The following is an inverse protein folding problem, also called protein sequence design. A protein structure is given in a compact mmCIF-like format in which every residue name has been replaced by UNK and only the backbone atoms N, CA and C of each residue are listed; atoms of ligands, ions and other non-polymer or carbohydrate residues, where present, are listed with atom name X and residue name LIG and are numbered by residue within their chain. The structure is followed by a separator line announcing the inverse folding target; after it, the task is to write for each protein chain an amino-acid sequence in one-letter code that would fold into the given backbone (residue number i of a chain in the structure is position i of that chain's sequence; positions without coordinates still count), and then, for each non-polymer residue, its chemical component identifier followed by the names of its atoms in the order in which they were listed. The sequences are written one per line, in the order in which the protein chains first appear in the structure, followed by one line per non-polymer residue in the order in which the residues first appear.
data_IF_735585813713
#
_entry.id   IF_735585813713
#
_cell.length_a   1.000
_cell.length_b   1.000
_cell.length_c   1.000
_cell.angle_alpha   90.00
_cell.angle_beta   90.00
_cell.angle_gamma   90.00
#
_symmetry.space_group_name_H-M   'P 1'
#
loop_
_entity.id
_entity.type
_entity.pdbx_description
1 polymer ?
#
# COMPACT_ATOMS: atom_id res chain seq x y z
N UNK A 1 1.74 -56.08 -28.77
CA UNK A 1 1.14 -57.05 -27.69
C UNK A 1 2.14 -56.54 -26.36
N UNK A 2 1.62 -55.76 -25.74
CA UNK A 2 1.06 -56.25 -24.48
C UNK A 2 1.98 -57.13 -23.53
N UNK A 3 2.07 -56.42 -22.27
CA UNK A 3 1.58 -56.65 -20.99
C UNK A 3 2.20 -55.66 -19.87
N UNK A 4 1.43 -55.21 -19.30
CA UNK A 4 1.91 -54.98 -17.68
C UNK A 4 1.85 -56.04 -16.67
N UNK A 5 2.86 -56.21 -16.07
CA UNK A 5 2.74 -56.37 -14.36
C UNK A 5 3.96 -55.70 -13.30
N UNK A 6 3.45 -55.64 -12.43
CA UNK A 6 3.78 -54.72 -11.00
C UNK A 6 4.62 -55.78 -10.52
N UNK A 7 6.21 -54.75 -9.75
CA UNK A 7 6.40 -55.52 -8.71
C UNK A 7 7.24 -53.92 -7.85
N UNK A 8 7.26 -54.97 -6.23
CA UNK A 8 7.10 -53.91 -5.00
C UNK A 8 8.31 -53.01 -4.66
N UNK A 9 7.92 -52.04 -4.15
CA UNK A 9 8.54 -51.80 -2.75
C UNK A 9 10.05 -51.60 -2.48
N UNK A 10 10.89 -51.05 -1.99
CA UNK A 10 11.86 -50.58 -1.02
C UNK A 10 12.88 -49.14 -1.21
N UNK A 11 11.74 -48.36 -0.32
CA UNK A 11 12.84 -46.54 -0.09
C UNK A 11 13.41 -47.16 1.06
N UNK A 12 14.82 -46.98 1.18
CA UNK A 12 15.24 -46.77 2.15
C UNK A 12 15.08 -45.49 2.87
N UNK A 13 14.99 -46.09 4.58
CA UNK A 13 14.98 -44.66 5.63
C UNK A 13 15.41 -43.64 5.70
N UNK A 14 14.58 -42.56 5.32
CA UNK A 14 14.98 -41.17 5.66
C UNK A 14 14.68 -40.90 6.72
N UNK A 15 15.49 -40.66 8.02
CA UNK A 15 15.30 -40.13 9.52
C UNK A 15 14.77 -38.38 9.57
N UNK A 16 13.46 -38.43 10.31
CA UNK A 16 13.07 -36.84 10.50
C UNK A 16 14.02 -35.79 11.58
N UNK A 17 14.35 -35.30 10.80
CA UNK A 17 15.54 -34.10 11.62
C UNK A 17 14.27 -33.42 12.31
N UNK A 18 13.86 -34.13 13.92
CA UNK A 18 13.07 -33.29 14.83
C UNK A 18 14.27 -31.59 15.59
N UNK A 19 13.30 -30.77 14.82
CA UNK A 19 14.26 -29.71 15.67
C UNK A 19 13.07 -29.17 16.96
N UNK A 20 13.86 -28.87 17.98
CA UNK A 20 12.64 -28.88 19.28
C UNK A 20 11.76 -27.34 19.29
N UNK A 21 10.50 -27.80 19.23
CA UNK A 21 9.44 -26.41 19.63
C UNK A 21 9.55 -25.97 20.79
N UNK A 22 10.15 -24.79 20.75
CA UNK A 22 10.32 -24.27 22.04
C UNK A 22 8.49 -23.47 22.28
N UNK A 23 7.88 -24.33 23.54
CA UNK A 23 6.98 -24.26 23.75
C UNK A 23 7.39 -22.18 24.83
N UNK A 24 6.34 -21.62 24.04
CA UNK A 24 6.16 -20.35 25.15
C UNK A 24 4.82 -20.50 25.88
N UNK A 25 5.52 -20.30 27.50
CA UNK A 25 4.64 -20.52 28.19
C UNK A 25 4.44 -18.78 28.57
N UNK A 26 2.95 -18.69 28.63
CA UNK A 26 2.76 -17.38 29.13
C UNK A 26 2.21 -17.48 30.52
N UNK A 27 3.24 -17.42 31.63
CA UNK A 27 3.17 -17.38 33.33
C UNK A 27 2.32 -15.74 33.29
N UNK A 28 0.97 -15.34 33.76
CA UNK A 28 0.81 -14.84 33.89
C UNK A 28 0.57 -14.03 35.47
N UNK A 29 1.50 -13.44 35.07
CA UNK A 29 1.68 -12.65 36.73
C UNK A 29 1.21 -11.06 37.10
N UNK A 30 -0.06 -11.09 37.45
CA UNK A 30 -1.00 -9.72 37.85
C UNK A 30 0.20 -8.95 38.29
N UNK A 31 0.32 -7.90 38.49
CA UNK A 31 -0.12 -6.96 39.59
C UNK A 31 -0.80 -6.14 39.32
N UNK A 32 -1.79 -4.92 39.76
CA UNK A 32 -2.64 -4.33 39.59
C UNK A 32 -1.60 -2.91 39.86
N UNK A 33 -1.13 -2.25 39.44
CA UNK A 33 -0.79 -0.41 39.75
C UNK A 33 -1.58 0.17 39.26
N UNK A 34 -2.62 0.78 40.15
CA UNK A 34 -3.88 1.91 40.32
C UNK A 34 -2.86 2.99 40.18
N UNK A 35 -3.58 3.58 39.31
CA UNK A 35 -3.34 5.17 38.71
C UNK A 35 -5.00 5.50 38.47
N UNK A 36 -5.33 6.56 39.04
CA UNK A 36 -6.40 7.07 39.66
C UNK A 36 -6.34 8.04 38.84
N UNK A 37 -7.67 7.99 37.93
CA UNK A 37 -8.68 9.54 37.43
C UNK A 37 -8.07 10.86 37.03
N UNK A 38 -8.27 11.03 36.00
CA UNK A 38 -8.83 12.38 35.68
C UNK A 38 -9.49 11.80 34.23
N UNK A 39 -10.57 11.52 34.22
CA UNK A 39 -11.89 11.88 32.49
C UNK A 39 -12.05 13.03 32.42
N UNK A 40 -11.89 12.67 31.06
CA UNK A 40 -11.49 13.63 30.17
C UNK A 40 -13.17 12.80 29.45
N UNK A 41 -14.32 13.29 29.16
CA UNK A 41 -15.84 12.88 28.56
C UNK A 41 -15.10 12.98 27.42
N UNK A 42 -14.75 12.49 26.53
CA UNK A 42 -15.01 12.56 25.06
C UNK A 42 -16.22 11.86 24.78
N UNK A 43 -17.45 12.77 24.16
CA UNK A 43 -18.30 12.65 23.44
C UNK A 43 -18.47 10.97 22.56
N UNK A 44 -19.45 10.64 22.45
CA UNK A 44 -19.46 9.07 21.61
C UNK A 44 -18.48 9.33 20.12
N UNK A 45 -17.39 9.45 19.98
CA UNK A 45 -16.70 9.68 18.78
C UNK A 45 -17.04 8.42 17.89
N UNK A 46 -17.54 9.00 16.94
CA UNK A 46 -17.48 7.83 15.36
C UNK A 46 -16.49 6.56 15.37
N UNK A 47 -16.92 6.02 15.76
CA UNK A 47 -15.84 4.51 15.86
C UNK A 47 -14.65 4.33 14.91
N UNK A 48 -13.23 5.41 15.36
CA UNK A 48 -12.47 4.77 14.75
C UNK A 48 -11.67 3.32 13.60
N UNK A 49 -11.70 3.84 12.44
CA UNK A 49 -11.43 2.08 12.10
C UNK A 49 -10.24 1.49 12.76
N UNK A 50 -10.30 0.55 12.89
CA UNK A 50 -9.46 -0.68 13.19
C UNK A 50 -8.18 -0.59 13.30
N UNK A 51 -7.72 -0.26 12.16
CA UNK A 51 -6.24 -0.03 11.11
C UNK A 51 -5.62 1.01 12.95
N UNK A 52 -6.34 2.15 12.10
CA UNK A 52 -5.95 3.30 13.22
C UNK A 52 -5.54 3.06 14.83
N UNK A 53 -6.60 2.67 15.13
CA UNK A 53 -6.24 2.00 16.95
C UNK A 53 -5.48 1.02 17.10
N UNK A 54 -4.86 0.30 16.06
CA UNK A 54 -3.93 -0.56 16.25
C UNK A 54 -2.41 -0.32 15.66
N UNK A 55 -2.46 1.36 15.23
CA UNK A 55 -1.47 1.76 14.98
C UNK A 55 -1.08 2.65 15.80
N UNK A 56 -1.92 2.92 16.80
CA UNK A 56 -1.71 3.94 18.15
C UNK A 56 -1.17 3.00 18.84
N UNK A 57 -1.56 1.61 18.76
CA UNK A 57 -0.80 0.92 20.08
C UNK A 57 -2.45 0.15 20.86
N UNK A 58 -3.57 0.55 20.27
CA UNK A 58 -4.46 0.58 21.51
C UNK A 58 -5.15 -1.08 21.37
N UNK A 59 -6.28 -1.55 21.92
CA UNK A 59 -6.49 -2.90 22.15
C UNK A 59 -7.71 -3.03 21.04
N UNK A 60 -6.91 -4.20 19.99
CA UNK A 60 -7.99 -4.48 18.96
C UNK A 60 -8.41 -6.07 19.26
N UNK A 61 -9.66 -6.12 18.49
CA UNK A 61 -10.20 -7.00 18.71
C UNK A 61 -10.15 -8.20 17.77
N UNK A 62 -8.99 -7.93 16.84
CA UNK A 62 -8.19 -8.54 15.81
C UNK A 62 -7.45 -7.90 14.79
N UNK A 63 -6.15 -8.37 14.37
CA UNK A 63 -5.22 -7.80 13.94
C UNK A 63 -5.80 -7.63 12.64
N UNK A 64 -5.62 -6.01 12.47
CA UNK A 64 -6.30 -5.33 10.90
C UNK A 64 -5.15 -5.91 9.81
N UNK A 65 -6.10 -6.36 8.85
CA UNK A 65 -5.53 -6.74 7.19
C UNK A 65 -5.95 -6.10 5.87
N UNK A 66 -4.56 -5.48 5.37
CA UNK A 66 -4.79 -4.97 3.91
C UNK A 66 -3.73 -5.48 3.31
N UNK A 67 -3.55 -5.79 1.79
CA UNK A 67 -2.71 -6.29 1.07
C UNK A 67 -2.20 -4.93 0.21
N UNK A 68 -0.94 -5.12 -0.22
CA UNK A 68 0.13 -4.22 -0.98
C UNK A 68 -0.64 -4.50 -2.36
N UNK A 69 -0.70 -3.44 -3.22
CA UNK A 69 -1.12 -3.33 -4.58
C UNK A 69 -2.42 -4.06 -4.77
N UNK A 70 -3.51 -4.17 -3.57
CA UNK A 70 -4.95 -4.41 -3.51
C UNK A 70 -5.58 -3.83 -4.85
N UNK A 71 -5.32 -3.48 -5.42
CA UNK A 71 -5.71 -2.80 -6.98
C UNK A 71 -4.98 -2.82 -8.12
N UNK A 72 -4.78 -3.84 -8.96
CA UNK A 72 -4.02 -4.21 -9.75
C UNK A 72 -4.89 -5.36 -10.89
N UNK A 73 -3.46 -5.96 -11.90
CA UNK A 73 -4.04 -6.99 -12.59
C UNK A 73 -4.21 -7.94 -12.17
N UNK A 74 -4.43 -8.60 -11.14
CA UNK A 74 -5.15 -9.73 -10.30
C UNK A 74 -6.72 -9.76 -10.51
N UNK A 75 -7.12 -8.91 -10.29
CA UNK A 75 -8.55 -8.09 -10.91
C UNK A 75 -8.84 -7.84 -12.45
N UNK A 76 -9.98 -8.93 -13.02
CA UNK A 76 -10.53 -9.09 -14.32
C UNK A 76 -11.34 -7.22 -14.49
N UNK A 77 -11.88 -6.94 -13.44
CA UNK A 77 -12.35 -5.45 -13.32
C UNK A 77 -11.17 -4.05 -13.55
N UNK A 78 -9.89 -4.46 -12.91
CA UNK A 78 -9.00 -3.57 -13.34
C UNK A 78 -8.36 -3.89 -14.79
N UNK A 79 -8.30 -5.15 -15.20
CA UNK A 79 -7.75 -5.33 -16.51
C UNK A 79 -8.98 -4.60 -17.58
N UNK A 80 -10.33 -5.04 -17.59
CA UNK A 80 -11.02 -3.88 -18.44
C UNK A 80 -10.89 -2.79 -18.37
N UNK A 81 -10.60 -2.06 -17.07
CA UNK A 81 -10.02 -0.45 -17.03
C UNK A 81 -8.59 -0.26 -18.40
N UNK A 82 -7.73 -1.09 -18.14
CA UNK A 82 -6.88 -1.09 -18.27
C UNK A 82 -6.75 -1.12 -20.20
N UNK A 83 -8.26 -1.94 -20.72
CA UNK A 83 -8.21 -2.10 -22.32
C UNK A 83 -9.22 -0.67 -22.35
N UNK A 84 -10.04 0.07 -21.78
CA UNK A 84 -10.41 1.42 -22.54
C UNK A 84 -9.51 2.31 -21.53
N UNK A 85 -9.05 2.19 -20.76
CA UNK A 85 -7.94 3.15 -20.27
C UNK A 85 -6.66 2.88 -20.85
N UNK A 86 -5.85 2.77 -21.80
CA UNK A 86 -4.51 2.47 -22.12
C UNK A 86 -3.41 2.52 -21.41
N UNK A 87 -3.38 4.25 -21.05
CA UNK A 87 -2.55 4.99 -20.82
C UNK A 87 -2.65 4.91 -18.75
N UNK A 88 -1.05 4.53 -18.41
CA UNK A 88 -1.20 4.75 -17.39
C UNK A 88 -1.51 6.05 -16.07
N UNK A 89 -1.22 6.80 -17.04
CA UNK A 89 -0.79 8.31 -16.15
C UNK A 89 -2.72 9.07 -16.07
N UNK A 90 -3.61 8.14 -17.23
CA UNK A 90 -4.86 8.93 -17.30
C UNK A 90 -5.39 8.27 -15.95
N UNK A 91 -5.40 6.81 -15.82
CA UNK A 91 -6.02 5.84 -14.58
C UNK A 91 -5.05 6.77 -13.38
N UNK A 92 -3.98 7.23 -12.90
CA UNK A 92 -3.78 7.63 -11.83
C UNK A 92 -4.13 8.87 -11.71
N UNK A 93 -3.96 9.86 -12.86
CA UNK A 93 -4.65 11.56 -12.55
C UNK A 93 -6.15 11.52 -12.92
N UNK A 94 -6.90 11.00 -13.48
CA UNK A 94 -8.33 10.88 -13.34
C UNK A 94 -8.89 10.29 -12.21
N UNK A 95 -9.84 11.35 -11.38
CA UNK A 95 -10.39 11.30 -10.11
C UNK A 95 -11.52 9.91 -10.28
N UNK A 96 -12.04 9.84 -11.38
CA UNK A 96 -13.13 8.98 -11.29
C UNK A 96 -12.45 7.52 -11.60
N UNK A 97 -11.44 7.36 -12.01
CA UNK A 97 -10.78 6.12 -12.19
C UNK A 97 -10.15 5.51 -11.38
N UNK A 98 -9.60 6.68 -10.61
CA UNK A 98 -8.60 6.79 -8.97
C UNK A 98 -9.75 6.09 -8.17
N UNK A 99 -10.55 6.77 -8.19
CA UNK A 99 -11.73 6.13 -7.01
C UNK A 99 -11.95 4.65 -7.45
N UNK A 100 -12.75 4.35 -8.42
CA UNK A 100 -13.41 3.54 -8.75
C UNK A 100 -12.82 2.08 -8.56
N UNK A 101 -10.81 2.25 -9.43
CA UNK A 101 -10.08 1.78 -9.00
C UNK A 101 -9.66 1.43 -7.88
N UNK A 102 -9.22 1.90 -7.02
CA UNK A 102 -9.48 2.03 -5.52
C UNK A 102 -9.86 1.48 -4.89
N UNK A 103 -11.53 1.51 -5.08
CA UNK A 103 -12.45 0.62 -4.03
C UNK A 103 -12.86 -1.06 -5.05
N UNK A 104 -12.18 -1.25 -6.11
CA UNK A 104 -13.01 -2.61 -6.47
C UNK A 104 -12.38 -3.27 -5.38
N UNK A 105 -11.10 -3.48 -4.54
CA UNK A 105 -10.88 -4.47 -3.18
C UNK A 105 -11.97 -4.65 -2.39
N UNK A 106 -12.22 -3.16 -1.92
CA UNK A 106 -13.00 -2.67 -1.07
C UNK A 106 -14.46 -3.44 -1.04
N UNK A 107 -15.03 -3.15 -2.10
CA UNK A 107 -16.37 -4.07 -2.66
C UNK A 107 -15.78 -5.26 -2.33
N UNK A 108 -15.14 -5.85 -2.58
CA UNK A 108 -15.05 -7.58 -3.01
C UNK A 108 -14.28 -8.27 -1.58
N UNK A 109 -13.54 -7.56 -1.02
CA UNK A 109 -12.79 -8.12 0.60
C UNK A 109 -12.95 -7.68 1.55
N UNK A 110 -13.55 -6.19 1.79
CA UNK A 110 -13.77 -5.00 3.06
C UNK A 110 -12.27 -5.35 3.89
N UNK A 111 -10.92 -4.90 2.84
CA UNK A 111 -10.02 -5.34 4.00
C UNK A 111 -9.84 -3.82 4.90
N UNK A 112 -9.33 -4.01 6.56
CA UNK A 112 -9.20 -2.69 7.10
C UNK A 112 -8.46 -1.44 7.09
N UNK A 113 -7.77 -1.56 5.46
CA UNK A 113 -7.05 -0.22 5.14
C UNK A 113 -7.65 -0.29 3.38
N UNK A 114 -8.02 0.78 2.92
CA UNK A 114 -7.78 1.30 1.66
C UNK A 114 -6.86 1.81 0.66
N UNK A 115 -5.63 1.52 0.21
CA UNK A 115 -4.85 2.62 -0.67
C UNK A 115 -5.26 2.92 -1.48
N UNK A 116 -4.86 4.35 -1.65
CA UNK A 116 -5.11 4.75 -3.22
C UNK A 116 -4.75 4.48 -3.92
N UNK A 117 -4.95 4.47 -5.35
CA UNK A 117 -4.43 4.35 -6.33
C UNK A 117 -3.77 5.75 -7.19
N UNK A 118 -2.93 5.49 -7.08
CA UNK A 118 -1.31 6.72 -7.64
C UNK A 118 -0.50 6.49 -7.75
N UNK A 119 0.70 6.78 -8.55
CA UNK A 119 2.01 6.66 -8.96
C UNK A 119 2.77 7.35 -7.44
N UNK A 120 3.92 6.73 -7.43
CA UNK A 120 5.02 7.63 -6.44
C UNK A 120 5.78 8.57 -7.15
N UNK A 121 5.58 8.88 -8.87
CA UNK A 121 6.69 9.52 -9.24
C UNK A 121 5.64 11.01 -9.63
N UNK A 122 4.10 10.96 -9.12
CA UNK A 122 3.54 11.56 -9.35
C UNK A 122 3.68 13.30 -9.07
N UNK A 123 4.65 13.27 -8.04
CA UNK A 123 5.16 14.74 -7.41
C UNK A 123 6.21 15.12 -8.74
N UNK A 124 7.10 14.19 -8.95
CA UNK A 124 8.12 14.80 -10.11
C UNK A 124 7.43 15.77 -11.15
N UNK A 125 6.66 15.37 -11.31
CA UNK A 125 6.06 16.53 -12.39
C UNK A 125 5.88 17.69 -12.11
N UNK A 126 4.98 17.80 -10.73
CA UNK A 126 5.11 19.08 -10.11
C UNK A 126 6.37 20.00 -9.89
N UNK A 127 7.99 19.40 -9.81
CA UNK A 127 8.79 19.27 -9.09
C UNK A 127 9.51 20.09 -10.26
N UNK A 128 9.11 20.45 -11.59
CA UNK A 128 9.73 20.39 -12.62
C UNK A 128 10.52 19.27 -13.30
N UNK A 129 10.50 17.41 -12.97
CA UNK A 129 11.33 16.63 -13.76
C UNK A 129 10.48 16.03 -14.41
N UNK A 130 10.26 16.32 -15.47
CA UNK A 130 9.59 15.62 -16.51
C UNK A 130 9.70 14.01 -16.81
N UNK A 131 8.82 13.32 -16.48
CA UNK A 131 8.80 11.74 -16.31
C UNK A 131 7.49 11.39 -17.33
N UNK A 132 7.75 10.02 -17.86
CA UNK A 132 6.79 9.24 -18.36
C UNK A 132 6.65 8.03 -18.19
N UNK A 133 5.70 6.61 -18.49
CA UNK A 133 5.47 5.53 -18.17
C UNK A 133 5.28 5.17 -19.67
N UNK A 134 6.71 4.34 -19.94
CA UNK A 134 6.93 4.06 -21.01
C UNK A 134 6.85 2.29 -21.28
N UNK A 135 5.24 1.90 -21.86
CA UNK A 135 4.94 0.45 -22.05
C UNK A 135 6.27 -0.54 -22.20
N UNK A 136 6.27 -1.57 -21.05
CA UNK A 136 7.81 -2.66 -21.17
C UNK A 136 8.61 -2.03 -20.60
N UNK A 137 9.29 -0.79 -20.44
CA UNK A 137 10.27 -0.20 -19.45
C UNK A 137 10.26 0.58 -18.45
N UNK A 138 8.92 0.87 -18.22
CA UNK A 138 8.85 1.25 -17.01
C UNK A 138 8.79 2.82 -16.93
N UNK A 139 9.22 3.91 -15.45
CA UNK A 139 9.01 4.93 -15.90
C UNK A 139 10.22 5.53 -15.84
N UNK A 140 10.62 6.30 -17.46
CA UNK A 140 11.59 6.91 -17.47
C UNK A 140 11.74 8.41 -17.55
N UNK A 141 12.83 8.73 -17.09
CA UNK A 141 12.93 10.64 -16.60
C UNK A 141 13.88 10.80 -17.68
N UNK A 142 12.96 12.03 -18.90
CA UNK A 142 13.88 12.51 -19.68
C UNK A 142 15.24 13.27 -19.48
N UNK A 143 15.14 13.77 -18.35
CA UNK A 143 16.24 14.51 -18.18
C UNK A 143 16.92 14.50 -16.61
N UNK A 144 17.74 13.72 -16.15
CA UNK A 144 18.14 12.69 -14.77
C UNK A 144 18.97 13.73 -14.37
N UNK A 145 18.77 14.73 -13.05
CA UNK A 145 19.94 15.31 -12.31
C UNK A 145 21.15 14.94 -12.79
N UNK A 146 22.05 15.54 -12.81
CA UNK A 146 23.76 15.03 -12.98
C UNK A 146 24.72 16.27 -12.98
N UNK A 147 23.96 17.97 -12.48
CA UNK A 147 25.31 18.60 -12.42
C UNK A 147 24.07 19.73 -10.84
N UNK A 148 24.72 20.43 -10.60
CA UNK A 148 24.42 21.26 -9.17
C UNK A 148 23.50 22.56 -9.69
N UNK A 149 23.45 23.02 -11.32
CA UNK A 149 22.53 23.65 -12.04
C UNK A 149 20.99 22.93 -12.52
N UNK A 150 21.21 21.77 -12.76
CA UNK A 150 20.27 21.23 -12.95
C UNK A 150 19.29 20.43 -10.94
N UNK A 151 19.92 20.74 -10.10
CA UNK A 151 19.30 20.68 -8.82
C UNK A 151 18.44 22.18 -8.55
N UNK A 152 19.32 23.20 -9.07
CA UNK A 152 18.70 24.70 -8.96
C UNK A 152 17.48 24.75 -9.72
N UNK A 153 17.08 24.25 -10.57
CA UNK A 153 15.92 23.90 -11.65
C UNK A 153 14.47 23.67 -11.47
N UNK A 154 14.70 22.23 -9.89
CA UNK A 154 13.87 21.67 -9.14
C UNK A 154 13.09 22.83 -8.99
N UNK A 155 11.80 22.73 -8.39
CA UNK A 155 11.01 24.09 -7.78
C UNK A 155 10.48 22.90 -6.68
N UNK A 156 9.75 23.59 -5.82
CA UNK A 156 9.26 23.26 -4.49
C UNK A 156 8.40 23.00 -5.00
N UNK A 157 7.94 21.52 -4.07
CA UNK A 157 6.54 20.59 -4.44
C UNK A 157 5.26 21.45 -3.72
N UNK A 158 4.25 21.78 -4.51
CA UNK A 158 2.95 22.51 -3.98
C UNK A 158 2.13 21.37 -4.70
N UNK A 159 1.19 20.62 -3.62
CA UNK A 159 0.46 19.71 -3.89
C UNK A 159 -1.01 20.28 -4.32
N UNK A 160 -1.60 21.36 -4.13
CA UNK A 160 -2.79 21.78 -4.11
C UNK A 160 -2.80 22.47 -5.62
N UNK A 161 -1.53 22.59 -6.16
CA UNK A 161 -1.45 23.41 -7.69
C UNK A 161 -1.14 22.33 -8.86
N UNK A 162 -0.13 21.11 -7.91
CA UNK A 162 0.34 20.72 -8.96
C UNK A 162 -0.38 18.73 -9.40
N UNK A 163 -1.21 18.48 -7.78
CA UNK A 163 -1.81 17.31 -7.50
C UNK A 163 -3.69 17.69 -7.10
N UNK A 164 -4.01 18.29 -7.41
CA UNK A 164 -5.22 18.66 -6.59
C UNK A 164 -6.09 17.23 -7.38
N UNK A 165 -5.98 16.81 -7.83
CA UNK A 165 -7.20 15.60 -8.36
C UNK A 165 -6.58 14.68 -6.94
N UNK A 166 -5.47 14.27 -6.57
CA UNK A 166 -5.06 13.40 -5.73
C UNK A 166 -5.74 13.65 -3.91
N UNK A 167 -6.21 14.82 -3.36
CA UNK A 167 -6.76 15.65 -2.56
C UNK A 167 -8.08 15.21 -2.83
N UNK A 168 -8.73 15.17 -3.65
CA UNK A 168 -10.03 15.16 -4.21
C UNK A 168 -10.29 13.70 -3.90
N UNK A 169 -9.61 12.54 -4.77
CA UNK A 169 -9.89 11.09 -4.74
C UNK A 169 -9.76 10.92 -3.25
N UNK A 170 -9.01 11.14 -2.51
CA UNK A 170 -8.67 11.11 -1.14
C UNK A 170 -10.34 11.22 -0.40
N UNK A 171 -10.21 12.28 -0.28
CA UNK A 171 -11.62 12.92 0.25
C UNK A 171 -13.15 12.35 -0.52
N UNK A 172 -12.87 11.89 -1.52
CA UNK A 172 -14.04 11.13 -1.99
C UNK A 172 -14.08 9.40 -1.43
N UNK A 173 -12.73 8.87 -1.67
CA UNK A 173 -12.53 7.39 -1.19
C UNK A 173 -13.02 7.55 0.17
N UNK A 174 -12.69 8.48 1.32
CA UNK A 174 -12.83 9.13 2.45
C UNK A 174 -14.52 8.72 3.27
N UNK A 175 -15.47 9.57 2.04
CA UNK A 175 -16.97 9.23 2.23
C UNK A 175 -17.25 7.56 1.68
N UNK A 176 -16.79 7.34 0.55
CA UNK A 176 -17.81 6.06 0.09
C UNK A 176 -17.05 4.68 0.87
N UNK A 177 -15.89 5.14 2.40
CA UNK A 177 -15.31 4.39 2.81
C UNK A 177 -16.71 4.01 3.96
N UNK A 178 -16.68 5.19 4.96
CA UNK A 178 -17.29 5.51 6.02
C UNK A 178 -17.11 5.15 7.17
N UNK A 179 -15.92 5.32 7.24
CA UNK A 179 -14.97 5.24 8.35
C UNK A 179 -14.73 3.34 9.11
N UNK A 180 -15.39 2.49 7.95
CA UNK A 180 -15.40 1.17 8.15
C UNK A 180 -13.79 0.37 7.57
N UNK A 181 -13.43 1.39 7.62
CA UNK A 181 -12.00 0.80 6.98
C UNK A 181 -10.90 2.25 6.90
N UNK A 182 -9.97 2.50 7.21
CA UNK A 182 -8.47 3.40 6.96
C UNK A 182 -8.66 3.79 5.39
N UNK A 183 -8.51 4.99 5.41
CA UNK A 183 -8.20 4.95 3.96
C UNK A 183 -6.47 5.82 3.81
N UNK A 184 -5.74 4.96 3.23
CA UNK A 184 -4.11 5.30 2.94
C UNK A 184 -3.96 5.87 2.19
N UNK A 185 -3.35 7.04 2.19
CA UNK A 185 -2.35 7.67 1.52
C UNK A 185 -1.04 7.56 1.33
N UNK A 186 -0.13 7.66 0.24
CA UNK A 186 1.36 7.12 0.87
C UNK A 186 2.12 8.29 -0.09
N UNK A 187 3.50 8.40 0.01
CA UNK A 187 4.47 9.26 -0.58
C UNK A 187 5.51 8.56 -0.59
N UNK A 188 6.98 8.79 -1.96
CA UNK A 188 7.90 8.24 -2.09
C UNK A 188 8.74 8.98 -0.66
N UNK A 189 9.41 8.03 -0.34
CA UNK A 189 10.36 8.53 0.35
C UNK A 189 11.40 9.75 0.36
N UNK A 190 11.64 10.03 1.35
CA UNK A 190 13.22 10.67 1.07
C UNK A 190 14.30 10.03 0.64
N UNK A 191 14.92 10.71 -0.96
CA UNK A 191 15.28 10.32 -1.45
C UNK A 191 16.85 11.28 -1.04
N UNK A 192 18.25 9.96 -0.97
CA UNK A 192 19.55 10.59 -0.98
C UNK A 192 19.48 10.62 -2.36
N UNK A 193 20.83 11.65 -2.93
CA UNK A 193 21.11 12.36 -4.53
C UNK A 193 20.81 11.54 -5.57
N UNK A 194 21.85 10.03 -4.77
CA UNK A 194 22.33 9.31 -5.72
C UNK A 194 21.31 8.66 -6.08
N UNK A 195 20.10 8.21 -5.76
CA UNK A 195 18.72 8.02 -5.87
C UNK A 195 18.20 8.11 -6.85
N UNK A 196 18.42 9.54 -7.28
CA UNK A 196 17.28 9.70 -8.45
C UNK A 196 18.20 9.53 -10.00
N UNK A 197 19.53 9.28 -9.46
CA UNK A 197 20.39 9.00 -10.95
C UNK A 197 20.22 7.41 -11.01
N UNK A 198 19.51 6.21 -10.04
CA UNK A 198 19.79 5.10 -10.20
C UNK A 198 18.40 4.36 -9.99
N UNK A 199 17.28 5.33 -9.98
CA UNK A 199 16.13 4.67 -10.54
C UNK A 199 15.49 3.36 -9.44
N UNK A 200 15.92 3.67 -7.76
CA UNK A 200 15.29 2.42 -6.99
C UNK A 200 14.77 3.99 -6.33
N UNK A 201 12.90 3.06 -6.03
CA UNK A 201 12.37 3.13 -5.44
C UNK A 201 11.50 2.87 -4.11
N UNK A 202 11.22 3.43 -2.84
CA UNK A 202 10.84 3.34 -1.94
C UNK A 202 9.45 3.44 -1.33
N UNK A 203 8.57 2.51 -0.87
CA UNK A 203 6.87 2.78 -0.98
C UNK A 203 7.07 3.78 0.85
N UNK A 204 6.69 4.83 1.16
CA UNK A 204 5.92 5.30 2.32
C UNK A 204 4.70 5.37 2.60
N UNK A 205 3.96 4.65 3.56
CA UNK A 205 2.77 4.67 3.74
C UNK A 205 2.41 5.60 4.53
N UNK A 206 1.51 6.53 4.43
CA UNK A 206 1.21 7.63 5.21
C UNK A 206 -0.03 7.30 5.90
N UNK A 207 -0.29 7.24 7.52
CA UNK A 207 -1.67 6.64 7.50
C UNK A 207 -2.42 8.08 8.16
#
# INVERSE_FOLDING_TARGET
MSSIYSFTSSISSISPLTSPRKSFNYNNKYIPIIHSSLQGTVAPSVAEPLLLNAVRGEDVERPPVWLMRQAGRYMKSYQILCEKHPSFRERSENVDLVVEISLQPWKVFRPDGVILFSDILTPLSGMNIPFDIVKGKGPVIFNPLRTAEDVDQVREFVPEESVPYVGEALTILRKEVENKAAVLGFRGGSLHPGFICSGRWFIKTLF
#
